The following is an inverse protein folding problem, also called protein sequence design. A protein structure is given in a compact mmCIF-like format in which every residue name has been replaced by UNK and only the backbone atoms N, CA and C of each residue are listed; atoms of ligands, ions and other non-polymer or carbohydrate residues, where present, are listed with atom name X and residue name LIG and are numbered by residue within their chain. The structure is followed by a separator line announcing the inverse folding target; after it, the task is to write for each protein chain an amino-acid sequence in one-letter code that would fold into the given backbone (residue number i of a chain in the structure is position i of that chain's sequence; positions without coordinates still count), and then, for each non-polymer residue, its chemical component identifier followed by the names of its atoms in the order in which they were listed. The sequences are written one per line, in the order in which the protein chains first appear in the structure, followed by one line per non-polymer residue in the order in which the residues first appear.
data_IF_107515614737
#
_entry.id   IF_107515614737
#
_cell.length_a   1.000
_cell.length_b   1.000
_cell.length_c   1.000
_cell.angle_alpha   90.00
_cell.angle_beta   90.00
_cell.angle_gamma   90.00
#
_symmetry.space_group_name_H-M   'P 1'
#
loop_
_entity.id
_entity.type
_entity.pdbx_description
1 polymer ?
#
# COMPACT_ATOMS: atom_id res chain seq x y z
N UNK A 1 40.80 19.15 30.24
CA UNK A 1 39.85 19.66 28.61
C UNK A 1 39.29 18.55 27.99
N UNK A 2 39.80 17.79 27.54
CA UNK A 2 39.68 15.92 27.04
C UNK A 2 38.50 15.45 27.27
N UNK A 3 38.60 15.24 28.75
CA UNK A 3 37.79 14.58 29.72
C UNK A 3 36.03 15.23 30.12
N UNK A 4 36.15 16.79 29.72
CA UNK A 4 34.75 17.18 29.93
C UNK A 4 34.11 17.25 28.46
N UNK A 5 34.79 17.26 27.41
CA UNK A 5 34.20 16.93 26.04
C UNK A 5 34.04 15.63 25.29
N UNK A 6 34.96 14.85 26.07
CA UNK A 6 33.99 13.24 26.31
C UNK A 6 32.52 13.48 27.00
N UNK A 7 32.49 13.50 27.96
CA UNK A 7 31.48 13.59 28.98
C UNK A 7 30.12 14.29 28.08
N UNK A 8 30.51 15.62 27.93
CA UNK A 8 29.52 16.56 26.93
C UNK A 8 29.00 15.63 26.12
N UNK A 9 29.78 15.16 25.00
CA UNK A 9 29.27 14.50 23.77
C UNK A 9 28.65 13.04 24.28
N UNK A 10 29.30 12.51 25.54
CA UNK A 10 28.06 11.03 26.10
C UNK A 10 26.97 11.59 26.23
N UNK A 11 26.86 12.50 27.03
CA UNK A 11 25.45 13.55 27.61
C UNK A 11 24.86 14.18 26.05
N UNK A 12 25.18 14.44 25.41
CA UNK A 12 24.66 14.51 23.73
C UNK A 12 24.04 13.57 23.47
N UNK A 13 25.09 12.72 23.29
CA UNK A 13 24.30 11.16 22.67
C UNK A 13 23.24 10.50 23.03
N UNK A 14 23.23 10.84 24.89
CA UNK A 14 22.50 9.75 24.91
C UNK A 14 20.82 11.32 25.22
N UNK A 15 20.98 12.37 25.20
CA UNK A 15 19.62 13.00 24.86
C UNK A 15 19.08 12.30 23.46
N UNK A 16 20.06 12.55 22.80
CA UNK A 16 19.30 11.85 21.09
C UNK A 16 18.86 10.72 20.89
N UNK A 17 19.52 9.55 22.08
CA UNK A 17 18.82 8.36 22.25
C UNK A 17 17.31 8.24 22.70
N UNK A 18 17.21 9.04 24.29
CA UNK A 18 16.37 9.59 24.86
C UNK A 18 15.15 10.08 23.84
N UNK A 19 15.45 11.16 23.16
CA UNK A 19 14.32 11.89 22.05
C UNK A 19 13.87 10.43 21.41
N UNK A 20 15.11 9.90 20.82
CA UNK A 20 14.78 9.16 19.54
C UNK A 20 13.59 7.82 20.48
N UNK A 21 13.79 7.72 21.57
CA UNK A 21 13.09 6.40 22.06
C UNK A 21 11.34 7.05 22.41
N UNK A 22 11.57 8.22 23.00
CA UNK A 22 10.17 8.89 23.43
C UNK A 22 9.78 9.06 22.00
N UNK A 23 10.42 9.59 20.90
CA UNK A 23 9.39 9.90 19.28
C UNK A 23 8.92 8.39 19.17
N UNK A 24 9.67 7.26 19.09
CA UNK A 24 9.11 6.35 18.95
C UNK A 24 8.45 5.97 19.85
N UNK A 25 7.68 5.72 20.99
CA UNK A 25 7.20 5.28 22.30
C UNK A 25 5.52 6.33 21.53
N UNK A 26 6.40 7.76 21.63
CA UNK A 26 4.94 8.24 21.11
C UNK A 26 3.76 8.42 19.62
N UNK A 27 4.76 7.77 18.71
CA UNK A 27 4.56 7.69 17.28
C UNK A 27 3.59 6.25 17.13
N UNK A 28 2.52 6.38 16.47
CA UNK A 28 1.47 5.63 16.76
C UNK A 28 2.15 3.98 15.60
N UNK A 29 1.39 2.94 16.65
CA UNK A 29 2.06 1.89 16.14
C UNK A 29 1.47 1.11 15.15
N UNK A 30 0.43 1.00 14.95
CA UNK A 30 -0.66 0.55 13.79
C UNK A 30 -0.81 -0.73 14.08
N UNK A 31 -0.80 -1.48 15.34
CA UNK A 31 -0.79 -3.09 15.81
C UNK A 31 -1.79 -3.76 15.83
N UNK A 32 -2.78 -3.33 16.71
CA UNK A 32 -3.91 -3.35 16.56
C UNK A 32 -5.18 -2.64 15.81
N UNK A 33 -5.13 -1.82 15.00
CA UNK A 33 -6.01 -1.66 14.43
C UNK A 33 -5.69 -0.24 13.06
N UNK A 34 -5.94 0.24 11.72
CA UNK A 34 -5.24 0.78 11.23
C UNK A 34 -3.90 0.13 10.41
N UNK A 35 -3.69 -1.13 10.04
CA UNK A 35 -2.68 -1.65 9.98
C UNK A 35 -1.85 -1.17 8.40
N UNK A 36 -2.89 -0.71 7.96
CA UNK A 36 -2.03 0.21 6.78
C UNK A 36 -1.23 1.30 6.96
N UNK A 37 -0.95 1.54 8.05
CA UNK A 37 0.21 2.42 8.85
C UNK A 37 1.47 1.71 8.75
N UNK A 38 1.75 0.48 8.74
CA UNK A 38 2.77 -0.11 8.92
C UNK A 38 3.82 -0.50 7.69
N UNK A 39 2.72 -0.13 6.24
CA UNK A 39 2.96 -1.01 4.87
C UNK A 39 4.24 -0.47 4.39
N UNK A 40 4.31 1.10 4.57
CA UNK A 40 5.82 1.63 4.19
C UNK A 40 6.70 0.95 4.63
N UNK A 41 6.80 0.95 6.10
CA UNK A 41 8.12 0.72 6.97
C UNK A 41 8.25 -0.68 6.62
N UNK A 42 7.25 -1.68 6.46
CA UNK A 42 7.40 -3.24 6.31
C UNK A 42 8.13 -3.40 5.50
N UNK A 43 7.82 -2.67 3.81
CA UNK A 43 8.80 -3.26 2.41
C UNK A 43 10.53 -2.55 2.78
N UNK A 44 11.01 -1.86 4.03
CA UNK A 44 12.45 -2.10 4.39
C UNK A 44 12.80 -3.18 4.76
N UNK A 45 11.97 -3.79 5.95
CA UNK A 45 12.42 -5.11 6.23
C UNK A 45 12.08 -6.33 5.17
N UNK A 46 11.62 -6.72 4.33
CA UNK A 46 11.03 -7.56 3.00
C UNK A 46 12.62 -7.78 2.29
N UNK A 47 12.67 -8.62 1.81
CA UNK A 47 13.80 -8.96 1.00
C UNK A 47 13.31 -8.12 -0.59
N UNK A 48 14.60 -7.77 -0.85
CA UNK A 48 15.00 -6.98 -2.43
C UNK A 48 14.89 -8.00 -3.67
N UNK A 49 14.69 -7.78 -4.56
CA UNK A 49 14.61 -8.61 -6.13
C UNK A 49 13.81 -9.34 -6.38
N UNK A 50 12.78 -8.09 -6.53
CA UNK A 50 11.02 -8.07 -6.80
C UNK A 50 11.04 -7.90 -8.30
N UNK A 51 10.28 -9.12 -9.62
CA UNK A 51 10.07 -8.47 -10.71
C UNK A 51 8.77 -8.00 -10.75
N UNK A 52 8.44 -7.41 -10.22
CA UNK A 52 6.87 -6.56 -9.94
C UNK A 52 7.04 -5.78 -9.10
N UNK A 53 6.80 -4.90 -8.86
CA UNK A 53 6.00 -3.67 -7.93
C UNK A 53 4.67 -3.00 -8.45
N UNK A 54 3.79 -3.26 -6.99
CA UNK A 54 2.50 -2.86 -7.46
C UNK A 54 2.45 -1.05 -6.62
N UNK A 55 1.96 -0.24 -7.06
CA UNK A 55 2.01 0.99 -6.34
C UNK A 55 1.24 1.59 -6.45
N UNK A 56 -0.13 1.63 -5.45
CA UNK A 56 -0.76 2.71 -5.28
C UNK A 56 -1.69 2.78 -3.68
N UNK A 57 -3.10 2.81 -3.91
CA UNK A 57 -3.75 3.16 -2.96
C UNK A 57 -4.29 1.86 -1.89
N UNK A 58 -5.33 1.50 -1.26
CA UNK A 58 -5.95 0.40 -0.74
C UNK A 58 -6.63 -0.16 -2.19
N UNK A 59 -6.79 0.10 -3.07
CA UNK A 59 -7.03 -1.06 -4.37
C UNK A 59 -6.10 -1.85 -4.64
N UNK A 60 -4.85 -1.30 -4.54
CA UNK A 60 -3.88 -2.38 -4.77
C UNK A 60 -3.77 -3.55 -3.64
N UNK A 61 -3.73 -2.67 -2.64
CA UNK A 61 -2.95 -3.53 -1.20
C UNK A 61 -3.94 -4.43 -0.56
N UNK A 62 -5.16 -4.33 -1.03
CA UNK A 62 -6.28 -5.14 -0.75
C UNK A 62 -6.71 -6.02 -1.75
N UNK A 63 -6.44 -6.03 -2.96
CA UNK A 63 -6.64 -6.65 -4.58
C UNK A 63 -5.94 -7.65 -4.89
N UNK A 64 -4.44 -7.60 -4.66
CA UNK A 64 -3.73 -8.05 -5.29
C UNK A 64 -2.71 -8.73 -4.24
N UNK A 65 -2.40 -10.23 -4.24
CA UNK A 65 -1.95 -11.05 -3.48
C UNK A 65 -0.31 -12.01 -3.78
N UNK A 66 0.35 -11.48 -3.70
CA UNK A 66 2.21 -11.85 -4.07
C UNK A 66 2.07 -13.13 -3.70
N UNK A 67 1.54 -13.64 -2.94
CA UNK A 67 1.49 -15.05 -2.52
C UNK A 67 1.19 -15.58 -3.72
N UNK A 68 0.08 -15.38 -4.13
CA UNK A 68 -0.79 -16.18 -5.09
C UNK A 68 -0.08 -15.74 -6.21
N UNK A 69 0.46 -14.82 -6.71
CA UNK A 69 1.17 -14.71 -8.16
C UNK A 69 2.54 -15.77 -7.99
N UNK A 70 3.38 -15.70 -6.86
CA UNK A 70 4.27 -16.35 -6.69
C UNK A 70 4.13 -18.01 -6.94
N UNK A 71 3.27 -18.66 -5.70
CA UNK A 71 2.99 -20.00 -6.08
C UNK A 71 2.20 -20.19 -7.04
N UNK A 72 1.33 -19.27 -8.03
CA UNK A 72 1.03 -19.91 -9.00
C UNK A 72 1.96 -19.35 -10.73
N UNK A 73 2.78 -18.52 -10.45
CA UNK A 73 3.64 -18.33 -11.61
C UNK A 73 5.15 -18.08 -11.47
N UNK A 74 5.14 -18.32 -9.80
CA UNK A 74 7.02 -17.77 -9.27
C UNK A 74 7.65 -16.20 -9.90
N UNK A 75 6.29 -15.38 -10.14
CA UNK A 75 6.93 -13.99 -9.89
C UNK A 75 7.08 -13.41 -8.28
N UNK A 76 8.37 -12.92 -8.16
CA UNK A 76 8.22 -11.79 -7.22
C UNK A 76 7.65 -10.92 -7.04
N UNK A 77 6.98 -10.56 -5.98
CA UNK A 77 6.20 -8.86 -6.00
C UNK A 77 6.29 -8.42 -4.57
N UNK A 78 6.24 -6.94 -4.63
CA UNK A 78 5.84 -6.52 -3.30
C UNK A 78 5.12 -4.81 -3.68
N UNK A 79 4.49 -4.70 -2.77
CA UNK A 79 2.71 -4.03 -2.74
C UNK A 79 3.54 -2.54 -2.17
N UNK A 80 3.85 -1.70 -2.76
CA UNK A 80 4.35 -0.37 -2.16
C UNK A 80 3.22 0.81 -1.85
N UNK A 81 1.87 0.47 -1.23
CA UNK A 81 0.74 1.14 -0.70
C UNK A 81 0.69 1.28 0.19
N UNK A 82 -0.26 2.43 0.65
CA UNK A 82 -0.84 2.68 1.70
C UNK A 82 -2.28 3.79 1.70
N UNK A 83 -3.00 3.93 2.33
CA UNK A 83 -4.52 4.39 2.75
C UNK A 83 -4.98 5.93 1.90
N UNK A 84 -5.91 6.12 0.60
CA UNK A 84 -5.56 7.17 0.14
C UNK A 84 -4.42 7.64 -0.71
N UNK A 85 -3.46 6.81 -0.95
CA UNK A 85 -2.43 7.19 -1.83
C UNK A 85 -2.69 8.23 -2.89
N UNK A 86 -2.12 9.27 -2.66
CA UNK A 86 -1.90 10.12 -3.91
C UNK A 86 -1.13 9.72 -4.71
N UNK A 87 -1.00 10.01 -5.95
CA UNK A 87 -0.35 9.99 -7.31
C UNK A 87 1.21 10.60 -6.86
N UNK A 88 1.25 11.99 -6.10
CA UNK A 88 2.36 12.15 -6.05
C UNK A 88 3.62 11.65 -4.83
N UNK A 89 2.73 11.16 -3.74
CA UNK A 89 2.96 9.58 -3.09
C UNK A 89 3.52 8.71 -3.54
N UNK A 90 2.56 8.11 -4.63
CA UNK A 90 3.31 6.91 -5.65
C UNK A 90 4.32 7.17 -6.06
N UNK A 91 4.45 8.40 -6.61
CA UNK A 91 5.95 8.99 -7.70
C UNK A 91 6.64 8.83 -6.59
N UNK A 92 6.89 9.36 -5.50
CA UNK A 92 8.31 9.32 -4.61
C UNK A 92 8.36 8.06 -3.97
N UNK A 93 7.38 7.56 -3.82
CA UNK A 93 7.74 6.07 -2.90
C UNK A 93 8.33 5.54 -4.26
N UNK A 94 7.70 5.67 -5.45
CA UNK A 94 8.56 4.80 -6.48
C UNK A 94 10.53 5.06 -6.63
N UNK A 95 10.19 6.07 -7.04
CA UNK A 95 11.48 6.76 -7.05
C UNK A 95 12.42 6.31 -5.69
N UNK A 96 11.84 6.53 -4.85
CA UNK A 96 12.66 5.79 -3.43
C UNK A 96 12.84 4.01 -3.62
N UNK A 97 11.77 3.62 -4.17
CA UNK A 97 12.03 2.24 -4.22
C UNK A 97 12.64 1.83 -5.15
N UNK A 98 13.48 2.63 -6.25
CA UNK A 98 14.13 2.57 -7.48
C UNK A 98 15.60 2.37 -6.93
N UNK A 99 15.77 2.93 -5.59
CA UNK A 99 17.04 3.58 -4.43
C UNK A 99 17.50 1.98 -4.29
N UNK A 100 16.65 0.80 -3.99
CA UNK A 100 16.85 -0.41 -2.83
C UNK A 100 17.10 -1.76 -3.97
N UNK A 101 15.36 -1.48 -4.83
CA UNK A 101 15.75 -2.48 -6.09
C UNK A 101 15.34 -2.02 -7.49
N UNK A 102 15.36 -3.11 -8.68
CA UNK A 102 14.75 -2.44 -10.00
C UNK A 102 13.56 -3.52 -10.54
N UNK A 103 12.65 -3.33 -10.39
CA UNK A 103 11.36 -4.50 -10.92
C UNK A 103 11.85 -4.35 -12.75
N UNK A 104 11.64 -5.72 -13.11
CA UNK A 104 11.03 -5.52 -14.57
C UNK A 104 9.89 -4.59 -14.93
N UNK A 105 8.85 -4.63 -13.89
CA UNK A 105 7.36 -4.56 -14.26
C UNK A 105 7.33 -3.48 -13.34
N UNK A 106 6.71 -2.31 -13.36
CA UNK A 106 5.52 -1.37 -12.12
C UNK A 106 4.95 -1.76 -12.80
N UNK A 107 3.84 -1.93 -11.92
CA UNK A 107 2.19 -1.44 -11.94
C UNK A 107 1.90 -0.03 -11.21
N UNK A 108 0.72 0.81 -11.94
CA UNK A 108 0.26 1.69 -10.91
C UNK A 108 -1.23 1.54 -11.05
N UNK A 109 -1.69 1.55 -10.01
CA UNK A 109 -3.32 1.95 -10.12
C UNK A 109 -3.23 3.13 -10.21
N UNK A 110 -4.42 3.43 -11.19
CA UNK A 110 -4.69 4.75 -11.65
C UNK A 110 -6.39 5.79 -10.62
N UNK A 111 -6.80 4.48 -9.76
CA UNK A 111 -7.86 5.33 -8.92
C UNK A 111 -7.55 6.88 -7.94
N UNK A 112 -6.11 6.95 -7.90
CA UNK A 112 -5.58 8.21 -7.50
C UNK A 112 -5.62 9.40 -8.32
N UNK A 113 -5.67 9.25 -9.45
CA UNK A 113 -6.54 10.31 -10.59
C UNK A 113 -7.34 11.16 -9.85
N UNK A 114 -7.89 10.69 -9.32
CA UNK A 114 -9.54 11.45 -9.23
C UNK A 114 -8.90 12.15 -7.72
N UNK A 115 -7.93 12.52 -7.46
CA UNK A 115 -7.40 13.15 -5.97
C UNK A 115 -6.43 14.74 -6.57
N UNK A 116 -7.07 15.85 -6.85
CA UNK A 116 -6.57 16.72 -7.28
C UNK A 116 -5.52 17.73 -6.21
N UNK A 117 -5.65 17.18 -4.81
CA UNK A 117 -4.98 17.96 -3.79
C UNK A 117 -4.91 17.16 -2.47
N UNK A 118 -4.03 17.25 -1.97
CA UNK A 118 -3.97 16.25 -0.57
C UNK A 118 -5.35 16.97 0.06
N UNK A 119 -6.14 16.03 1.13
CA UNK A 119 -7.10 16.54 1.80
C UNK A 119 -6.99 16.44 3.03
N UNK A 120 -6.39 15.18 3.64
CA UNK A 120 -6.29 15.19 5.38
C UNK A 120 -4.77 14.58 5.46
N UNK A 121 -4.39 15.31 6.34
CA UNK A 121 -3.27 15.25 7.57
C UNK A 121 -3.31 13.24 7.39
N UNK A 122 -4.04 13.05 8.10
CA UNK A 122 -4.12 11.71 8.53
C UNK A 122 -3.31 10.18 7.49
N UNK A 123 -4.19 11.04 6.67
CA UNK A 123 -3.32 9.97 4.97
C UNK A 123 -2.18 10.15 4.66
N UNK A 124 -1.45 11.44 4.82
CA UNK A 124 -0.11 11.93 4.58
C UNK A 124 0.80 11.22 5.43
N UNK A 125 0.52 11.40 6.78
CA UNK A 125 1.34 10.48 8.02
C UNK A 125 1.27 8.97 7.69
N UNK A 126 0.09 8.28 7.06
CA UNK A 126 -0.22 6.71 7.42
C UNK A 126 1.01 6.96 6.11
N UNK A 127 1.12 7.54 5.02
CA UNK A 127 2.05 7.49 3.90
C UNK A 127 4.11 8.31 4.35
N UNK A 128 3.95 8.67 4.69
CA UNK A 128 5.10 9.95 5.12
C UNK A 128 5.68 9.66 6.29
N UNK A 129 5.57 9.25 7.37
CA UNK A 129 5.84 9.02 8.75
C UNK A 129 6.91 7.80 9.06
N UNK A 130 6.36 6.77 8.22
CA UNK A 130 7.34 5.65 8.27
C UNK A 130 8.58 5.77 6.83
N UNK A 131 8.60 6.40 5.83
CA UNK A 131 9.17 6.74 4.73
C UNK A 131 10.79 7.23 5.62
N UNK A 132 11.57 6.22 5.31
CA UNK A 132 13.64 6.73 5.65
C UNK A 132 13.50 8.12 5.16
N UNK A 133 14.31 8.99 5.78
CA UNK A 133 14.85 10.06 5.53
C UNK A 133 15.63 9.72 4.08
N UNK A 134 15.30 10.71 3.05
CA UNK A 134 15.16 10.68 2.01
C UNK A 134 15.43 11.92 0.84
N UNK A 135 15.77 12.35 -0.33
CA UNK A 135 15.40 13.18 -0.80
C UNK A 135 13.98 13.17 -1.44
N UNK A 136 13.42 12.16 -1.75
CA UNK A 136 12.65 11.65 -2.14
C UNK A 136 11.24 11.78 -0.87
N UNK A 137 11.22 11.28 0.05
CA UNK A 137 10.89 11.77 1.65
C UNK A 137 10.66 13.26 1.21
N UNK A 138 11.51 13.92 1.51
CA UNK A 138 11.60 15.46 1.44
C UNK A 138 10.56 16.13 0.32
N UNK A 139 10.82 15.45 -1.07
CA UNK A 139 9.76 15.89 -2.43
C UNK A 139 8.24 15.37 -1.93
N UNK A 140 8.17 14.39 -1.58
CA UNK A 140 6.83 13.75 -0.91
C UNK A 140 6.06 14.99 0.07
N UNK A 141 6.79 15.01 1.39
CA UNK A 141 6.34 15.73 2.11
C UNK A 141 6.13 17.06 1.45
N UNK A 142 6.44 18.04 0.67
CA UNK A 142 6.35 19.29 0.22
C UNK A 142 5.05 19.19 -0.82
N UNK A 143 4.97 17.71 -1.57
CA UNK A 143 4.20 17.70 -2.47
C UNK A 143 2.42 17.79 -1.64
N UNK A 144 2.35 16.88 -0.26
CA UNK A 144 1.76 16.61 -0.05
C UNK A 144 1.17 17.57 1.28
N UNK A 145 1.84 18.10 2.16
CA UNK A 145 1.02 18.93 3.18
C UNK A 145 0.32 19.72 2.99
N UNK A 146 -0.86 19.72 4.07
CA UNK A 146 -1.57 20.61 3.88
C UNK A 146 -1.44 22.25 4.02
N UNK A 147 -1.66 23.67 4.44
CA UNK A 147 -1.54 24.65 4.46
C UNK A 147 -1.18 24.61 5.70
N UNK A 148 -1.97 24.13 6.75
CA UNK A 148 -1.87 24.13 8.29
C UNK A 148 -0.76 23.21 8.80
N UNK A 149 -0.53 22.24 7.77
CA UNK A 149 0.69 21.02 8.11
C UNK A 149 2.18 22.01 8.43
N UNK A 150 2.67 21.71 9.27
CA UNK A 150 4.32 21.92 9.17
C UNK A 150 5.62 21.05 9.13
N UNK A 151 6.28 21.41 7.95
CA UNK A 151 7.23 20.61 7.06
C UNK A 151 8.19 19.80 8.45
N UNK A 152 8.30 20.48 9.54
CA UNK A 152 9.24 20.20 10.68
C UNK A 152 9.09 18.98 11.44
N UNK A 153 7.75 18.86 11.21
CA UNK A 153 6.81 17.48 12.17
C UNK A 153 7.14 16.26 11.61
N UNK A 154 7.24 16.12 10.21
CA UNK A 154 7.40 15.03 8.90
C UNK A 154 8.89 14.80 9.56
N UNK A 155 9.53 15.51 9.85
CA UNK A 155 11.60 15.30 10.06
C UNK A 155 11.19 14.82 11.98
N UNK A 156 10.70 15.23 12.60
CA UNK A 156 10.76 14.84 13.77
C UNK A 156 9.48 14.85 14.37
N UNK A 157 8.76 13.41 14.63
CA UNK A 157 7.42 13.33 14.36
C UNK A 157 6.95 13.65 16.03
N UNK A 158 8.20 13.76 16.76
CA UNK A 158 8.14 13.83 18.23
C UNK A 158 7.02 15.33 18.16
N UNK A 159 7.05 15.90 17.39
CA UNK A 159 6.50 17.68 17.24
C UNK A 159 5.36 17.12 17.37
N UNK A 160 4.83 16.43 16.67
CA UNK A 160 3.14 16.06 15.72
C UNK A 160 2.70 15.52 17.10
N UNK A 161 3.38 14.21 17.70
CA UNK A 161 2.99 13.11 18.53
C UNK A 161 3.31 13.58 20.06
N UNK A 162 3.65 15.33 20.24
CA UNK A 162 4.04 14.92 21.80
C UNK A 162 2.29 14.92 22.40
N UNK A 163 1.87 15.22 22.06
CA UNK A 163 0.04 15.21 22.99
C UNK A 163 0.30 13.60 23.21
N UNK A 164 0.17 13.01 22.33
CA UNK A 164 -0.11 11.33 22.48
C UNK A 164 0.90 10.79 24.07
N UNK A 165 1.23 11.54 25.01
CA UNK A 165 1.68 11.01 26.31
C UNK A 165 0.61 10.68 27.10
N UNK A 166 -0.46 11.67 27.20
CA UNK A 166 -1.83 10.67 27.89
C UNK A 166 -2.46 9.40 27.29
N UNK A 167 -2.32 9.03 26.19
CA UNK A 167 -3.21 8.30 25.28
C UNK A 167 -2.59 7.17 25.15
N UNK A 168 -1.26 6.83 25.57
CA UNK A 168 -0.51 5.98 25.49
C UNK A 168 -0.85 4.48 26.37
N UNK A 169 -1.06 3.37 25.22
CA UNK A 169 -1.51 2.16 25.80
C UNK A 169 -0.01 0.83 25.99
N UNK A 170 -0.79 -0.32 26.35
CA UNK A 170 0.12 -1.61 26.65
C UNK A 170 0.81 -1.71 25.27
N UNK A 171 -0.07 -1.65 24.52
CA UNK A 171 1.04 -1.17 22.99
C UNK A 171 2.21 -0.89 22.38
N UNK A 172 1.65 0.80 22.88
CA UNK A 172 3.39 1.26 22.67
C UNK A 172 4.48 1.35 23.33
N UNK A 173 4.32 0.26 24.66
CA UNK A 173 5.56 -0.39 25.39
C UNK A 173 5.49 -1.43 24.55
N UNK A 174 4.74 -2.22 24.32
CA UNK A 174 5.17 -4.03 23.88
C UNK A 174 5.83 -3.56 22.14
N UNK A 175 5.33 -2.55 21.45
CA UNK A 175 5.97 -2.33 20.42
C UNK A 175 7.33 -1.25 19.91
N UNK A 176 7.60 -0.66 21.51
CA UNK A 176 8.84 0.33 21.20
C UNK A 176 9.77 -0.17 20.21
N UNK A 177 10.28 -1.12 20.13
CA UNK A 177 11.47 -1.13 20.12
C UNK A 177 11.33 -2.67 18.50
N UNK A 178 10.27 -2.93 18.14
CA UNK A 178 9.97 -4.01 17.21
C UNK A 178 8.57 -4.02 17.19
N UNK A 179 7.84 -4.22 16.00
CA UNK A 179 6.58 -4.81 15.15
C UNK A 179 6.47 -5.41 14.68
N UNK A 180 5.34 -6.16 14.91
CA UNK A 180 4.76 -7.89 14.26
C UNK A 180 4.76 -7.06 12.70
N UNK A 181 4.97 -8.22 12.07
CA UNK A 181 4.45 -7.68 10.43
C UNK A 181 3.05 -7.87 10.28
N UNK A 182 2.10 -7.59 9.84
CA UNK A 182 1.24 -7.54 9.46
C UNK A 182 0.75 -8.04 8.34
N UNK A 183 1.53 -7.41 6.79
CA UNK A 183 1.22 -7.47 5.60
C UNK A 183 1.77 -9.06 4.88
N UNK A 184 1.58 -9.20 3.62
CA UNK A 184 1.92 -10.46 3.28
C UNK A 184 2.48 -9.74 1.67
N UNK A 185 4.08 -8.87 1.83
CA UNK A 185 4.50 -8.32 0.83
C UNK A 185 3.67 -7.13 0.65
N UNK A 186 3.24 -6.38 1.42
CA UNK A 186 2.38 -5.09 1.48
C UNK A 186 0.94 -5.60 0.85
N UNK A 187 0.23 -6.72 0.98
CA UNK A 187 -1.12 -7.19 0.82
C UNK A 187 -1.68 -7.58 2.33
N UNK A 188 -2.93 -6.59 2.24
CA UNK A 188 -3.95 -6.72 3.76
C UNK A 188 -4.90 -7.88 3.80
N UNK A 189 -4.54 -9.25 4.24
CA UNK A 189 -5.38 -9.78 4.37
C UNK A 189 -7.05 -9.58 4.92
N UNK A 190 -7.90 -10.07 3.99
CA UNK A 190 -8.99 -9.66 4.78
C UNK A 190 -10.25 -10.83 4.27
N UNK A 191 -10.26 -11.87 5.16
CA UNK A 191 -11.49 -13.30 4.36
C UNK A 191 -12.67 -13.00 5.22
N UNK A 192 -13.08 -12.05 5.61
CA UNK A 192 -14.45 -11.66 5.91
C UNK A 192 -15.26 -11.38 4.83
N UNK A 193 -16.62 -11.43 4.98
CA UNK A 193 -16.98 -11.35 4.00
C UNK A 193 -18.51 -10.35 3.85
N UNK A 194 -18.58 -9.25 3.21
CA UNK A 194 -19.81 -8.07 3.16
C UNK A 194 -19.95 -7.83 1.63
N UNK A 195 -21.04 -8.75 1.20
CA UNK A 195 -21.65 -8.59 -0.13
C UNK A 195 -22.10 -7.14 -0.28
N UNK A 196 -21.52 -7.15 -1.69
CA UNK A 196 -22.30 -5.50 -2.23
C UNK A 196 -23.82 -5.44 -2.39
N UNK A 197 -24.53 -4.47 -1.98
CA UNK A 197 -25.76 -4.04 -1.17
C UNK A 197 -26.56 -3.53 -1.82
N UNK A 198 -25.74 -2.27 -2.56
CA UNK A 198 -25.93 -1.24 -3.66
C UNK A 198 -24.51 -0.63 -3.91
N UNK A 199 -24.80 -0.37 -5.94
CA UNK A 199 -24.11 0.07 -7.09
C UNK A 199 -24.27 1.30 -6.76
N UNK A 200 -23.72 1.93 -6.45
CA UNK A 200 -24.11 3.86 -6.37
C UNK A 200 -23.77 4.06 -7.98
N UNK A 201 -25.03 5.04 -8.44
CA UNK A 201 -24.50 5.51 -9.73
C UNK A 201 -23.53 6.74 -9.25
N UNK A 202 -23.00 6.80 -10.84
CA UNK A 202 -21.64 7.88 -10.62
C UNK A 202 -22.85 9.45 -10.30
N UNK A 203 -22.48 10.19 -9.85
CA UNK A 203 -23.10 11.56 -9.55
C UNK A 203 -22.54 12.37 -10.62
N UNK A 204 -22.98 13.32 -11.47
CA UNK A 204 -22.59 14.15 -12.55
C UNK A 204 -21.64 15.21 -12.09
N UNK A 205 -20.45 15.08 -12.59
CA UNK A 205 -19.37 15.87 -12.40
C UNK A 205 -19.52 17.34 -13.12
N UNK A 206 -19.07 17.93 -12.87
CA UNK A 206 -18.99 19.68 -13.43
C UNK A 206 -17.72 19.61 -14.20
N UNK A 207 -16.72 18.41 -14.16
CA UNK A 207 -15.54 18.16 -15.10
C UNK A 207 -14.90 16.87 -15.01
N UNK A 208 -14.52 16.47 -15.41
CA UNK A 208 -14.13 14.91 -16.09
C UNK A 208 -12.85 14.57 -16.09
N UNK A 209 -12.27 15.82 -16.80
CA UNK A 209 -10.75 16.17 -16.72
C UNK A 209 -9.92 15.56 -15.44
N UNK A 210 -9.22 15.14 -15.49
CA UNK A 210 -8.15 14.48 -14.49
C UNK A 210 -7.09 16.24 -14.12
N UNK A 211 -6.74 16.30 -12.92
CA UNK A 211 -5.87 17.85 -12.74
C UNK A 211 -4.36 17.76 -13.83
N UNK A 212 -4.07 18.83 -14.14
CA UNK A 212 -2.68 19.37 -14.64
C UNK A 212 -1.90 18.53 -13.43
N UNK A 213 -1.78 18.41 -11.74
CA UNK A 213 -0.92 17.69 -11.11
C UNK A 213 -1.28 16.89 -11.32
N UNK A 214 -1.96 15.95 -11.34
CA UNK A 214 -2.18 14.23 -11.57
C UNK A 214 -1.36 14.01 -12.97
N UNK A 215 -1.46 14.48 -14.27
CA UNK A 215 -0.91 14.25 -15.01
C UNK A 215 0.33 14.69 -14.90
N UNK A 216 0.95 15.86 -14.22
CA UNK A 216 2.23 15.57 -14.04
C UNK A 216 3.07 14.88 -13.43
N UNK A 217 2.35 14.08 -12.24
CA UNK A 217 3.02 12.88 -11.64
C UNK A 217 3.09 12.11 -12.62
N UNK A 218 1.66 11.26 -13.36
CA UNK A 218 1.61 10.49 -13.92
C UNK A 218 2.92 10.19 -15.09
N UNK A 219 3.28 11.59 -15.66
CA UNK A 219 4.26 11.54 -16.68
C UNK A 219 5.77 11.64 -16.06
N UNK A 220 5.53 11.85 -14.75
CA UNK A 220 7.36 11.59 -14.00
C UNK A 220 7.60 10.10 -13.84
N UNK A 221 6.31 9.55 -13.66
CA UNK A 221 6.32 8.34 -12.99
C UNK A 221 6.75 7.10 -14.43
N UNK A 222 6.14 7.52 -15.63
CA UNK A 222 6.24 6.95 -16.99
C UNK A 222 7.41 7.44 -17.27
N UNK A 223 8.09 8.61 -17.33
CA UNK A 223 9.68 8.81 -17.44
C UNK A 223 10.22 8.07 -16.35
N UNK A 224 9.84 8.05 -15.33
CA UNK A 224 10.97 7.61 -14.21
C UNK A 224 10.86 5.91 -14.79
N UNK A 225 9.99 5.45 -15.28
CA UNK A 225 10.20 3.86 -15.71
C UNK A 225 10.97 3.69 -16.70
N UNK A 226 10.48 4.74 -17.87
CA UNK A 226 11.56 4.45 -19.31
C UNK A 226 12.62 4.68 -18.84
N UNK A 227 13.17 5.87 -18.22
CA UNK A 227 14.77 6.10 -17.97
C UNK A 227 15.24 5.04 -17.25
N UNK A 228 14.84 4.03 -16.59
CA UNK A 228 15.03 2.59 -15.93
C UNK A 228 14.95 2.03 -16.58
N UNK A 229 14.52 1.58 -17.88
CA UNK A 229 13.95 0.66 -18.48
C UNK A 229 13.09 -0.48 -17.56
N UNK A 230 12.31 0.18 -17.08
CA UNK A 230 10.92 -0.90 -16.54
C UNK A 230 10.06 -0.64 -17.14
N UNK A 231 9.00 -1.32 -17.26
CA UNK A 231 7.79 -1.66 -18.00
C UNK A 231 7.07 -1.44 -17.21
N UNK A 232 6.62 -0.15 -17.47
CA UNK A 232 4.89 0.64 -16.67
C UNK A 232 3.74 -0.12 -17.30
N UNK A 233 2.94 -0.53 -16.15
CA UNK A 233 1.88 -0.79 -16.79
C UNK A 233 0.56 0.03 -15.64
N UNK A 234 -0.45 0.64 -16.76
CA UNK A 234 -1.50 1.23 -15.53
C UNK A 234 -2.43 0.43 -15.84
N UNK A 235 -3.10 0.12 -14.25
CA UNK A 235 -4.20 -0.51 -13.56
C UNK A 235 -5.26 0.30 -13.07
N UNK A 236 -6.83 -0.08 -13.41
CA UNK A 236 -7.78 -0.04 -12.61
C UNK A 236 -8.40 -0.81 -11.91
N UNK A 237 -8.12 -1.23 -10.86
CA UNK A 237 -8.77 -2.11 -10.08
C UNK A 237 -9.84 -2.77 -9.59
N UNK A 238 -10.55 -3.71 -9.73
CA UNK A 238 -12.07 -3.91 -9.40
C UNK A 238 -12.62 -3.58 -8.06
N UNK A 239 -13.39 -2.64 -8.18
CA UNK A 239 -14.57 -2.00 -7.39
C UNK A 239 -15.59 -1.51 -7.85
N UNK A 240 -16.53 -1.51 -7.23
CA UNK A 240 -17.95 -0.83 -7.33
C UNK A 240 -18.18 0.68 -6.55
N UNK A 241 -17.12 0.96 -6.00
CA UNK A 241 -17.28 2.24 -5.59
C UNK A 241 -15.58 2.39 -4.95
N UNK A 242 -15.11 3.54 -5.17
CA UNK A 242 -15.80 4.66 -5.82
C UNK A 242 -15.80 4.01 -7.12
N UNK A 243 -17.26 5.21 -7.77
CA UNK A 243 -17.59 4.87 -9.63
C UNK A 243 -16.31 5.79 -9.88
N UNK A 244 -16.28 5.11 -11.24
CA UNK A 244 -15.09 5.24 -11.83
C UNK A 244 -15.80 5.58 -13.27
N UNK A 245 -15.65 6.72 -13.73
CA UNK A 245 -16.29 7.27 -14.78
C UNK A 245 -15.74 6.74 -16.20
N UNK A 246 -16.21 7.07 -17.46
CA UNK A 246 -15.99 6.26 -19.11
C UNK A 246 -15.56 7.15 -18.83
N UNK A 247 -15.46 8.76 -19.02
CA UNK A 247 -14.39 9.63 -19.43
C UNK A 247 -13.34 9.67 -19.04
N UNK A 248 -13.12 9.38 -17.60
CA UNK A 248 -11.68 9.05 -16.51
C UNK A 248 -10.91 7.76 -17.21
N UNK A 249 -11.57 6.94 -17.61
CA UNK A 249 -11.32 5.71 -18.47
C UNK A 249 -10.96 5.70 -19.68
N UNK A 250 -11.45 6.64 -20.60
CA UNK A 250 -11.02 6.77 -21.61
C UNK A 250 -9.73 7.80 -21.80
N UNK A 251 -9.67 9.08 -20.59
CA UNK A 251 -8.43 9.44 -20.70
C UNK A 251 -7.02 8.64 -20.51
N UNK A 252 -7.44 7.66 -19.77
CA UNK A 252 -5.92 6.57 -19.45
C UNK A 252 -6.50 5.67 -20.49
N UNK A 253 -6.96 5.19 -21.59
CA UNK A 253 -7.41 4.63 -22.72
C UNK A 253 -6.17 5.47 -23.57
N UNK A 254 -6.39 6.58 -23.53
CA UNK A 254 -5.71 7.77 -24.46
C UNK A 254 -4.37 8.10 -24.15
N UNK A 255 -4.14 8.17 -23.05
CA UNK A 255 -2.77 8.46 -22.31
C UNK A 255 -1.35 7.37 -22.39
N UNK A 256 -2.43 6.36 -22.13
CA UNK A 256 -1.66 4.92 -22.41
C UNK A 256 -1.09 4.68 -23.52
N UNK A 257 -1.76 4.88 -24.97
CA UNK A 257 -1.64 4.72 -26.47
C UNK A 257 -0.72 6.32 -26.61
N UNK A 258 -0.65 7.18 -26.09
CA UNK A 258 0.18 8.26 -26.68
C UNK A 258 1.27 7.84 -25.72
N UNK A 259 1.47 7.70 -24.67
CA UNK A 259 3.06 6.99 -24.08
C UNK A 259 3.74 5.44 -24.66
N UNK A 260 2.69 4.58 -25.02
CA UNK A 260 3.26 3.37 -26.04
C UNK A 260 3.02 2.56 -23.91
N UNK A 261 1.89 2.45 -23.35
CA UNK A 261 2.05 1.90 -21.94
C UNK A 261 0.69 0.94 -21.96
N UNK A 262 0.67 0.12 -21.58
CA UNK A 262 -0.28 -1.11 -21.11
C UNK A 262 -1.34 -0.47 -20.42
N UNK A 263 -2.63 -0.30 -20.57
CA UNK A 263 -3.89 0.28 -19.83
C UNK A 263 -4.30 -1.36 -19.42
N UNK A 264 -4.69 -1.48 -18.09
CA UNK A 264 -5.70 -2.49 -17.82
C UNK A 264 -7.13 -2.38 -16.82
N UNK A 265 -8.16 -1.80 -17.59
CA UNK A 265 -9.43 -1.42 -16.70
C UNK A 265 -9.76 -2.78 -15.93
N UNK A 266 -9.64 -3.36 -15.06
CA UNK A 266 -10.46 -5.01 -14.75
C UNK A 266 -11.64 -4.89 -14.04
N UNK A 267 -12.34 -3.48 -14.37
CA UNK A 267 -14.06 -3.14 -14.08
C UNK A 267 -14.46 -4.41 -15.12
N UNK A 268 -13.68 -4.13 -16.75
CA UNK A 268 -14.45 -4.84 -18.00
C UNK A 268 -14.26 -6.40 -17.69
N UNK A 269 -13.17 -6.52 -16.64
CA UNK A 269 -12.87 -8.14 -16.39
C UNK A 269 -13.67 -9.33 -15.13
N UNK A 270 -14.38 -8.53 -14.73
CA UNK A 270 -15.00 -9.03 -13.54
C UNK A 270 -15.69 -10.34 -13.67
N UNK A 271 -16.22 -10.45 -14.58
CA UNK A 271 -17.14 -11.44 -15.02
C UNK A 271 -16.19 -13.18 -15.37
N UNK A 272 -15.37 -12.06 -16.57
CA UNK A 272 -13.96 -13.56 -16.47
C UNK A 272 -13.40 -13.83 -15.49
N UNK A 273 -12.90 -12.93 -14.80
CA UNK A 273 -11.90 -12.99 -13.83
C UNK A 273 -12.70 -14.20 -12.89
N UNK A 274 -13.98 -14.25 -13.15
CA UNK A 274 -14.76 -14.64 -11.85
C UNK A 274 -15.61 -14.42 -10.10
N UNK A 275 -15.34 -12.69 -10.40
CA UNK A 275 -15.76 -12.00 -9.06
C UNK A 275 -17.26 -11.88 -8.97
N UNK A 276 -17.30 -12.81 -7.68
CA UNK A 276 -19.04 -12.53 -6.92
C UNK A 276 -18.76 -11.53 -5.85
N UNK A 277 -19.80 -10.63 -6.72
CA UNK A 277 -19.82 -9.67 -5.58
C UNK A 277 -20.43 -10.06 -4.11
N UNK A 278 -21.02 -10.83 -4.34
CA UNK A 278 -21.75 -11.30 -2.86
C UNK A 278 -20.85 -12.20 -1.88
N UNK A 279 -19.92 -12.83 -1.83
CA UNK A 279 -18.92 -13.69 -1.37
C UNK A 279 -17.32 -12.97 -1.71
N UNK A 280 -16.99 -12.05 -2.63
CA UNK A 280 -15.77 -11.67 -2.85
C UNK A 280 -15.39 -10.02 -2.43
N UNK A 281 -15.81 -9.72 -1.43
CA UNK A 281 -15.81 -8.44 -0.83
C UNK A 281 -15.73 -8.36 0.80
N UNK A 282 -14.61 -7.74 1.52
CA UNK A 282 -15.35 -7.69 2.88
C UNK A 282 -15.50 -6.19 3.29
N UNK A 283 -16.05 -5.40 2.58
CA UNK A 283 -16.27 -3.83 2.85
C UNK A 283 -17.85 -3.53 1.74
N UNK A 284 -18.24 -4.46 1.21
CA UNK A 284 -19.80 -3.85 0.22
C UNK A 284 -19.35 -3.16 -1.19
N UNK A 285 -18.20 -3.77 -1.53
CA UNK A 285 -17.88 -3.46 -2.84
C UNK A 285 -16.53 -2.78 -3.07
N UNK A 286 -15.84 -2.04 -2.19
CA UNK A 286 -14.70 -1.05 -1.90
C UNK A 286 -13.57 -1.69 -2.35
N UNK A 287 -13.54 -3.19 -1.71
CA UNK A 287 -12.42 -4.26 -2.01
C UNK A 287 -12.91 -5.15 -1.91
N UNK A 288 -11.82 -5.77 -2.64
CA UNK A 288 -12.16 -7.18 -2.57
C UNK A 288 -11.52 -8.19 -1.39
N UNK A 289 -12.44 -9.28 -0.77
CA UNK A 289 -11.49 -10.26 -0.11
C UNK A 289 -10.34 -10.81 -0.36
N UNK A 290 -10.14 -12.12 0.61
CA UNK A 290 -8.90 -13.19 0.44
C UNK A 290 -9.49 -13.65 -1.17
N UNK A 291 -10.69 -14.37 -1.00
CA UNK A 291 -11.40 -14.93 -2.35
C UNK A 291 -11.23 -13.77 -4.06
N UNK A 292 -11.63 -12.71 -3.66
CA UNK A 292 -11.61 -12.01 -4.91
C UNK A 292 -10.07 -11.50 -5.13
N UNK A 293 -9.50 -11.62 -4.01
CA UNK A 293 -8.02 -11.03 -4.17
C UNK A 293 -7.09 -11.98 -5.21
N UNK A 294 -7.68 -13.37 -4.39
CA UNK A 294 -6.60 -14.56 -5.23
C UNK A 294 -7.41 -15.08 -6.77
N UNK A 295 -8.54 -14.29 -7.18
CA UNK A 295 -9.07 -14.89 -8.40
C UNK A 295 -8.05 -13.65 -9.21
N UNK A 296 -8.47 -12.49 -8.93
CA UNK A 296 -7.57 -11.25 -9.59
C UNK A 296 -6.34 -11.56 -10.13
N UNK A 297 -5.72 -11.72 -9.08
CA UNK A 297 -4.08 -12.23 -8.86
C UNK A 297 -3.60 -13.24 -9.63
N UNK A 298 -4.43 -14.05 -9.74
CA UNK A 298 -4.61 -15.69 -10.59
C UNK A 298 -4.53 -14.85 -12.17
N UNK A 299 -5.59 -14.33 -12.36
CA UNK A 299 -6.06 -13.54 -13.69
C UNK A 299 -4.58 -12.88 -14.30
N UNK A 300 -4.38 -11.86 -13.88
CA UNK A 300 -3.54 -10.32 -14.07
C UNK A 300 -1.78 -11.03 -14.08
N UNK A 301 -1.82 -12.52 -13.33
CA UNK A 301 -0.46 -13.47 -13.22
C UNK A 301 -0.32 -13.54 -14.68
N UNK A 302 -1.27 -14.34 -15.39
CA UNK A 302 -1.55 -14.80 -16.31
C UNK A 302 -1.08 -13.75 -17.63
N UNK A 303 -1.79 -12.75 -17.40
CA UNK A 303 -0.95 -11.46 -18.25
C UNK A 303 0.11 -11.41 -18.36
N UNK A 304 0.96 -11.71 -16.84
CA UNK A 304 2.55 -11.00 -16.56
C UNK A 304 3.46 -11.94 -16.85
N UNK A 305 2.89 -13.32 -16.72
CA UNK A 305 3.77 -14.15 -17.56
C UNK A 305 3.91 -14.15 -18.76
N UNK A 306 2.77 -14.22 -19.50
CA UNK A 306 2.26 -14.16 -21.30
C UNK A 306 2.45 -13.13 -22.04
N UNK A 307 2.31 -12.19 -21.24
CA UNK A 307 2.25 -10.95 -22.43
C UNK A 307 3.49 -9.94 -22.10
N UNK A 308 3.93 -9.51 -20.55
CA UNK A 308 5.43 -9.52 -20.40
C UNK A 308 6.55 -10.47 -19.98
N UNK A 309 6.39 -11.54 -20.31
CA UNK A 309 7.43 -13.11 -20.45
C UNK A 309 8.44 -13.09 -18.73
N UNK A 310 7.11 -12.79 -17.44
CA UNK A 310 8.47 -12.83 -16.53
C UNK A 310 8.36 -14.27 -16.44
N UNK A 311 9.78 -14.43 -15.73
CA UNK A 311 10.17 -15.77 -15.36
C UNK A 311 9.51 -16.60 -14.79
N UNK A 312 9.43 -17.73 -14.56
CA UNK A 312 9.17 -18.71 -13.38
C UNK A 312 10.48 -18.88 -12.20
N UNK A 313 10.20 -18.04 -11.41
CA UNK A 313 11.44 -18.69 -10.40
C UNK A 313 11.37 -19.26 -9.61
N UNK A 314 10.10 -20.12 -9.77
CA UNK A 314 10.54 -21.34 -8.30
C UNK A 314 11.48 -21.76 -8.13
N UNK A 315 12.11 -22.48 -9.71
CA UNK A 315 13.23 -23.27 -9.96
C UNK A 315 14.59 -22.92 -9.02
N UNK A 316 14.39 -21.68 -8.33
CA UNK A 316 15.32 -20.77 -7.62
C UNK A 316 15.38 -21.20 -5.72
N UNK A 317 16.30 -22.49 -5.64
CA UNK A 317 15.85 -22.94 -4.30
C UNK A 317 15.85 -21.82 -3.21
N UNK A 318 16.88 -20.95 -3.01
CA UNK A 318 16.96 -19.53 -2.03
C UNK A 318 15.70 -18.56 -2.51
N UNK A 319 15.16 -18.24 -3.46
CA UNK A 319 13.46 -17.42 -3.29
C UNK A 319 12.40 -18.97 -3.16
N UNK A 320 12.53 -19.87 -3.20
CA UNK A 320 12.15 -20.74 -2.75
C UNK A 320 11.76 -21.15 -1.41
N UNK A 321 12.60 -21.15 -0.57
CA UNK A 321 12.96 -21.37 1.18
C UNK A 321 12.54 -19.71 1.70
N UNK A 322 12.79 -18.53 0.84
CA UNK A 322 12.24 -17.72 1.29
C UNK A 322 10.48 -17.25 0.96
N UNK A 323 10.13 -17.82 0.18
CA UNK A 323 9.02 -17.93 -0.23
C UNK A 323 8.20 -18.89 0.03
N UNK A 324 8.56 -19.85 0.83
CA UNK A 324 7.79 -20.96 1.64
C UNK A 324 7.56 -20.45 2.75
N UNK A 325 7.74 -20.05 3.62
CA UNK A 325 8.14 -19.14 4.87
C UNK A 325 6.99 -17.76 4.95
N UNK A 326 7.19 -17.41 3.83
CA UNK A 326 5.92 -16.39 3.34
C UNK A 326 4.33 -16.88 3.16
N UNK A 327 4.86 -18.07 2.30
CA UNK A 327 3.51 -19.01 1.96
C UNK A 327 2.78 -19.68 3.51
N UNK A 328 4.11 -19.84 4.64
CA UNK A 328 3.49 -20.18 5.71
C UNK A 328 2.95 -19.72 6.41
N UNK A 329 3.13 -17.94 6.77
CA UNK A 329 2.48 -17.11 7.53
C UNK A 329 1.14 -16.91 6.90
N UNK A 330 1.19 -16.37 5.72
CA UNK A 330 -0.11 -16.22 4.79
C UNK A 330 -1.21 -17.14 5.12
N UNK A 331 -0.78 -18.67 4.87
CA UNK A 331 -2.06 -19.95 5.16
C UNK A 331 -2.21 -19.87 6.51
N UNK A 332 -0.90 -19.60 8.00
CA UNK A 332 -0.89 -19.49 9.25
C UNK A 332 -2.17 -18.58 9.87
N UNK A 333 -2.24 -16.94 8.96
CA UNK A 333 -3.48 -16.34 9.06
C UNK A 333 -4.36 -16.21 8.09
N UNK A 334 -4.61 -16.87 7.25
CA UNK A 334 -5.66 -17.38 6.53
C UNK A 334 -6.32 -18.26 7.37
N UNK A 335 -5.65 -19.24 8.36
CA UNK A 335 -6.38 -20.18 8.83
C UNK A 335 -6.93 -19.53 10.04
N UNK A 336 -5.95 -18.43 11.03
CA UNK A 336 -6.59 -18.19 12.22
C UNK A 336 -7.68 -16.95 11.47
N UNK A 337 -7.66 -16.41 10.25
CA UNK A 337 -8.95 -15.54 9.70
C UNK A 337 -10.17 -16.42 9.80
N UNK A 338 -10.18 -17.36 9.54
CA UNK A 338 -11.38 -18.18 9.62
C UNK A 338 -12.12 -19.23 10.56
N UNK A 339 -10.96 -19.40 11.53
CA UNK A 339 -10.66 -19.68 13.21
C UNK A 339 -11.61 -18.83 13.89
N UNK A 340 -11.42 -17.11 13.44
CA UNK A 340 -12.30 -16.12 14.10
C UNK A 340 -13.34 -15.91 13.53
N UNK A 341 -13.83 -15.95 12.40
CA UNK A 341 -15.22 -15.80 11.90
C UNK A 341 -16.13 -17.16 12.45
N UNK A 342 -15.86 -18.56 12.14
CA UNK A 342 -16.65 -19.81 13.36
C UNK A 342 -16.83 -19.15 14.36
N UNK A 343 -15.70 -18.38 15.53
CA UNK A 343 -15.79 -18.57 16.69
C UNK A 343 -16.20 -16.69 17.39
N UNK A 344 -16.57 -16.08 16.15
CA UNK A 344 -16.90 -14.91 16.81
C UNK A 344 -17.90 -13.89 15.60
N UNK A 345 -18.23 -14.29 14.75
CA UNK A 345 -18.71 -13.87 13.64
C UNK A 345 -18.03 -13.08 12.99
N UNK A 346 -16.85 -12.48 13.01
CA UNK A 346 -16.00 -11.12 12.44
C UNK A 346 -14.67 -11.65 12.99
N UNK A 347 -13.57 -10.58 12.36
CA UNK A 347 -12.05 -10.55 12.28
C UNK A 347 -12.01 -9.88 13.43
N UNK A 348 -12.08 -10.35 14.70
CA UNK A 348 -11.67 -9.30 16.08
C UNK A 348 -10.13 -8.94 15.78
N UNK A 349 -9.20 -9.78 15.55
CA UNK A 349 -7.91 -9.20 15.73
C UNK A 349 -7.29 -8.36 14.36
N UNK A 350 -7.77 -8.31 13.24
CA UNK A 350 -7.88 -8.08 12.09
C UNK A 350 -8.59 -6.39 11.74
N UNK A 351 -9.13 -5.81 12.47
CA UNK A 351 -9.65 -4.32 12.18
C UNK A 351 -10.72 -4.30 11.84
N UNK A 352 -11.11 -5.40 11.66
CA UNK A 352 -13.03 -5.59 11.17
C UNK A 352 -14.12 -5.13 12.31
N UNK A 353 -14.76 -4.38 12.09
CA UNK A 353 -16.29 -3.53 13.25
C UNK A 353 -16.81 -5.31 13.07
N UNK A 354 -17.07 -5.04 14.84
CA UNK A 354 -18.13 -5.95 15.22
C UNK A 354 -19.57 -5.40 14.40
N UNK A 355 -19.98 -6.75 13.93
CA UNK A 355 -21.64 -6.34 13.12
C UNK A 355 -22.40 -5.62 15.04
N UNK A 356 -23.34 -4.74 14.58
CA UNK A 356 -23.62 -4.49 15.56
C UNK A 356 -25.15 -5.38 15.52
N UNK A 357 -25.58 -6.19 16.53
CA UNK A 357 -26.45 -6.89 16.80
C UNK A 357 -27.61 -6.03 16.78
N UNK A 358 -28.23 -6.35 14.94
CA UNK A 358 -29.72 -6.00 14.34
C UNK A 358 -30.30 -4.34 14.75
N UNK A 359 -30.01 -3.95 13.85
CA UNK A 359 -30.70 -3.30 13.07
C UNK A 359 -31.25 -2.90 11.61
#
# INVERSE_FOLDING_TARGET
MKKKIIINLAVFLIIIVILALVQNLLMPKYMSSIFEGNLVEEYYNNEKDNDVIFIGDCEVYSNISPITLWENYGITSFIRGSAEQLIWQSYYLLEETLTYEKPEVVVFNVLSMKSSEPHKEAFNRLTLDRMKLSKSKIGAINASMLEDEEFITYLFPILRYHSRWNELTGEDFKYLLSKEKKSHNGFLMRSDVKPVSYVPEGKKLPDYRFSENCYNYLDRITKLCKDNNIKLILMKAPSVYPYWYEEWDQQMVEYAKENDLTYINFLDYVDEIGIDHNTDTYDGGLHLNLAGAEKLTKYFGEILSKNFNLEDRRADENLKKIWNKKIDFYNDMKQHQQEELEEYGYLKSYGAVKPEEGK
#
